data_IF_856743004742
#
_entry.id   IF_856743004742
#
_cell.length_a   1.000
_cell.length_b   1.000
_cell.length_c   1.000
_cell.angle_alpha   90.00
_cell.angle_beta   90.00
_cell.angle_gamma   90.00
#
_symmetry.space_group_name_H-M   'P 1'
#
loop_
_entity.id
_entity.type
_entity.pdbx_description
1 polymer ?
#
# COMPACT_ATOMS: atom_id res chain seq x y z
N UNK A 1 5.02 -22.24 28.25
CA UNK A 1 4.40 -22.40 27.53
C UNK A 1 4.35 -21.38 26.20
N UNK A 2 3.93 -21.96 24.48
CA UNK A 2 4.16 -20.55 23.45
C UNK A 2 3.12 -19.70 23.74
N UNK A 3 3.46 -18.59 23.47
CA UNK A 3 3.55 -17.50 23.56
C UNK A 3 1.84 -17.15 22.16
N UNK A 4 0.50 -17.28 23.28
CA UNK A 4 -0.38 -16.89 22.17
C UNK A 4 -0.73 -15.64 22.02
N UNK A 5 -1.93 -15.04 20.88
CA UNK A 5 -2.20 -14.04 20.85
C UNK A 5 -4.07 -14.25 20.17
N UNK A 6 -4.83 -13.94 20.79
CA UNK A 6 -6.14 -12.99 19.74
C UNK A 6 -5.77 -11.93 19.59
N UNK A 7 -5.70 -11.72 17.90
CA UNK A 7 -5.52 -10.66 17.27
C UNK A 7 -7.17 -10.30 16.62
N UNK A 8 -7.64 -8.95 16.64
CA UNK A 8 -8.19 -8.52 15.76
C UNK A 8 -8.50 -7.57 14.72
N UNK A 9 -9.10 -7.64 13.34
CA UNK A 9 -8.70 -6.65 12.60
C UNK A 9 -9.67 -6.32 11.65
N UNK A 10 -9.93 -5.01 11.57
CA UNK A 10 -10.55 -4.14 10.66
C UNK A 10 -10.41 -2.97 9.60
N UNK A 11 -11.00 -2.52 8.73
CA UNK A 11 -10.55 -1.69 8.00
C UNK A 11 -11.28 -0.13 7.88
N UNK A 12 -10.73 0.91 7.78
CA UNK A 12 -11.25 1.86 7.04
C UNK A 12 -10.78 3.12 5.97
N UNK A 13 -11.39 3.24 5.18
CA UNK A 13 -11.55 3.69 3.56
C UNK A 13 -11.00 2.68 2.10
N UNK A 14 -12.02 1.24 2.83
CA UNK A 14 -11.88 0.43 1.65
C UNK A 14 -12.46 0.96 0.78
N UNK A 15 -12.21 1.10 -0.19
CA UNK A 15 -12.87 1.04 -1.54
C UNK A 15 -12.62 0.44 -3.13
N UNK A 16 -12.17 -1.39 -2.71
CA UNK A 16 -12.32 -2.26 -3.34
C UNK A 16 -11.06 -1.49 -4.25
N UNK A 17 -11.23 -2.03 -5.83
CA UNK A 17 -10.39 -1.72 -6.72
C UNK A 17 -10.61 -0.16 -7.24
N UNK A 18 -11.16 0.80 -6.22
CA UNK A 18 -11.37 2.07 -6.59
C UNK A 18 -10.63 3.13 -5.81
N UNK A 19 -9.11 3.41 -6.18
CA UNK A 19 -8.25 3.79 -5.46
C UNK A 19 -7.88 5.37 -5.49
N UNK A 20 -8.66 6.06 -6.48
CA UNK A 20 -8.82 7.47 -7.04
C UNK A 20 -10.31 7.92 -6.22
N UNK A 21 -10.75 7.34 -5.27
CA UNK A 21 -11.67 7.63 -4.61
C UNK A 21 -11.40 8.98 -3.39
N UNK A 22 -11.63 9.91 -3.97
CA UNK A 22 -11.13 11.24 -3.18
C UNK A 22 -11.79 11.29 -1.71
N UNK A 23 -12.96 10.96 -2.00
CA UNK A 23 -14.06 10.85 -0.52
C UNK A 23 -13.11 9.99 1.20
N UNK A 24 -12.01 8.78 0.18
CA UNK A 24 -11.57 8.12 1.33
C UNK A 24 -10.21 7.84 0.51
N UNK A 25 -9.53 9.03 0.81
CA UNK A 25 -7.79 9.17 0.11
C UNK A 25 -7.13 8.19 1.13
N UNK A 26 -7.29 7.45 2.46
CA UNK A 26 -6.29 6.98 3.11
C UNK A 26 -7.18 5.85 2.87
N UNK A 27 -6.25 4.41 3.29
CA UNK A 27 -6.54 3.13 3.81
C UNK A 27 -5.85 2.58 5.15
N UNK A 28 -6.27 2.41 5.87
CA UNK A 28 -5.92 1.59 7.10
C UNK A 28 -6.23 0.55 7.11
N UNK A 29 -5.30 -0.45 7.48
CA UNK A 29 -6.06 -1.92 8.25
C UNK A 29 -5.46 -1.72 9.64
N UNK A 30 -6.67 -1.93 10.67
CA UNK A 30 -5.83 -2.30 11.70
C UNK A 30 -6.01 -3.37 12.60
N UNK A 31 -4.96 -3.63 13.34
CA UNK A 31 -5.39 -4.53 14.24
C UNK A 31 -5.32 -4.12 16.14
N UNK A 32 -5.46 -5.12 16.49
CA UNK A 32 -6.05 -4.88 18.15
C UNK A 32 -5.68 -6.10 18.94
N UNK A 33 -4.36 -6.46 19.36
CA UNK A 33 -4.36 -7.45 20.71
C UNK A 33 -4.78 -7.39 21.73
N UNK A 34 -5.71 -8.44 22.48
CA UNK A 34 -6.90 -7.91 23.46
C UNK A 34 -6.92 -9.14 23.70
N UNK A 35 -7.61 -9.61 25.19
CA UNK A 35 -8.54 -10.69 25.60
C UNK A 35 -10.18 -10.06 25.53
N UNK A 36 -10.40 -11.11 25.28
CA UNK A 36 -12.16 -11.21 25.18
C UNK A 36 -13.28 -10.07 25.93
N UNK A 37 -13.23 -10.73 26.93
CA UNK A 37 -13.18 -9.96 28.38
C UNK A 37 -12.85 -8.52 28.60
N UNK A 38 -11.46 -8.64 28.73
CA UNK A 38 -10.98 -7.14 28.24
C UNK A 38 -11.89 -5.45 27.35
N UNK A 39 -11.99 -6.34 25.85
CA UNK A 39 -12.42 -5.91 24.95
C UNK A 39 -13.83 -5.50 25.11
N UNK A 40 -14.87 -6.27 25.64
CA UNK A 40 -16.01 -6.43 25.96
C UNK A 40 -16.32 -5.01 27.11
N UNK A 41 -15.43 -5.18 28.01
CA UNK A 41 -15.40 -4.15 29.16
C UNK A 41 -14.81 -2.89 28.80
N UNK A 42 -14.03 -2.46 27.81
CA UNK A 42 -13.98 -1.45 27.04
C UNK A 42 -15.05 -0.88 26.49
N UNK A 43 -15.39 -1.65 25.35
CA UNK A 43 -16.53 -1.40 24.32
C UNK A 43 -17.78 -1.15 25.46
N UNK A 44 -18.21 -1.67 25.86
CA UNK A 44 -19.01 -1.21 27.02
C UNK A 44 -18.91 0.10 27.69
N UNK A 45 -18.20 0.29 28.56
CA UNK A 45 -17.41 1.43 28.86
C UNK A 45 -17.78 2.28 27.94
N UNK A 46 -17.28 2.40 27.17
CA UNK A 46 -16.84 3.54 25.93
C UNK A 46 -18.44 3.47 25.51
N UNK A 47 -19.41 2.82 25.06
CA UNK A 47 -21.15 3.20 24.56
C UNK A 47 -21.64 3.86 25.50
N UNK A 48 -21.45 3.57 26.91
CA UNK A 48 -22.10 3.78 27.98
C UNK A 48 -21.71 5.71 28.51
N UNK A 49 -19.99 5.83 28.26
CA UNK A 49 -19.77 7.31 28.90
C UNK A 49 -20.13 7.59 27.89
N UNK A 50 -19.77 7.24 26.26
CA UNK A 50 -20.35 8.68 25.35
C UNK A 50 -21.45 8.34 24.83
N UNK A 51 -22.33 7.63 25.24
CA UNK A 51 -23.91 7.76 24.83
C UNK A 51 -24.04 6.93 23.19
N UNK A 52 -23.23 5.94 23.25
CA UNK A 52 -23.51 5.47 21.95
C UNK A 52 -24.55 4.93 21.05
N UNK A 53 -25.71 5.31 20.25
CA UNK A 53 -26.52 4.45 19.67
C UNK A 53 -25.99 3.21 19.14
N UNK A 54 -27.15 2.74 19.40
CA UNK A 54 -27.47 0.89 18.56
C UNK A 54 -25.97 -0.02 19.58
N UNK A 55 -25.56 0.77 20.44
CA UNK A 55 -24.91 -0.57 21.37
C UNK A 55 -23.93 -1.12 20.49
N UNK A 56 -22.85 -0.36 19.48
CA UNK A 56 -22.28 -0.77 18.62
C UNK A 56 -20.89 0.39 18.31
N UNK A 57 -19.38 0.46 18.45
CA UNK A 57 -18.69 1.65 18.31
C UNK A 57 -18.64 1.26 16.50
N UNK A 58 -18.62 2.23 15.93
CA UNK A 58 -18.51 2.43 14.56
C UNK A 58 -17.50 3.80 13.72
N UNK A 59 -16.60 3.03 14.11
CA UNK A 59 -14.69 4.27 14.00
C UNK A 59 -15.06 5.30 12.78
N UNK A 60 -15.65 5.28 11.55
CA UNK A 60 -16.41 5.79 10.40
C UNK A 60 -17.36 6.70 10.94
N UNK A 61 -18.62 6.77 11.86
CA UNK A 61 -19.22 7.50 12.00
C UNK A 61 -18.79 8.02 13.51
N UNK A 62 -17.93 7.27 14.34
CA UNK A 62 -17.44 8.37 15.39
C UNK A 62 -16.39 9.37 14.75
N UNK A 63 -15.78 8.89 14.01
CA UNK A 63 -14.84 10.04 13.75
C UNK A 63 -15.03 11.74 13.19
N UNK A 64 -16.56 11.76 12.42
CA UNK A 64 -16.67 12.72 11.90
C UNK A 64 -17.57 13.82 13.09
N UNK A 65 -17.89 13.27 14.56
CA UNK A 65 -17.86 14.37 15.25
C UNK A 65 -17.27 14.49 16.72
N UNK A 66 -16.94 15.80 17.06
CA UNK A 66 -15.62 16.05 18.62
C UNK A 66 -16.10 14.81 19.72
N UNK A 67 -17.05 14.49 19.95
CA UNK A 67 -17.75 13.58 20.99
C UNK A 67 -17.41 12.01 20.61
N UNK A 68 -17.27 11.73 19.18
CA UNK A 68 -17.00 10.42 18.91
C UNK A 68 -15.35 10.32 18.88
N UNK A 69 -14.57 11.18 18.31
CA UNK A 69 -13.14 11.72 18.45
C UNK A 69 -13.30 11.33 19.86
N UNK A 70 -12.94 11.84 21.03
CA UNK A 70 -12.85 12.08 22.25
C UNK A 70 -12.99 10.35 22.81
N UNK A 71 -14.53 9.65 22.28
CA UNK A 71 -14.60 8.38 22.31
C UNK A 71 -13.34 7.80 22.09
N UNK A 72 -12.90 7.89 20.36
CA UNK A 72 -11.84 7.21 20.22
C UNK A 72 -10.13 6.82 20.66
N UNK A 73 -10.16 8.37 20.82
CA UNK A 73 -8.93 8.94 21.78
C UNK A 73 -9.06 8.09 22.84
N UNK A 74 -10.04 7.75 23.64
CA UNK A 74 -9.99 7.65 24.67
C UNK A 74 -9.76 5.53 24.55
N UNK A 75 -10.03 4.74 23.78
CA UNK A 75 -9.88 3.62 22.68
C UNK A 75 -8.16 3.58 22.86
N UNK A 76 -7.98 4.31 21.99
CA UNK A 76 -6.38 4.57 21.02
C UNK A 76 -5.49 4.80 22.69
N UNK A 77 -5.84 5.38 23.80
CA UNK A 77 -5.10 5.32 24.74
C UNK A 77 -5.39 4.26 25.80
N UNK A 78 -6.38 3.36 26.28
CA UNK A 78 -6.23 2.24 26.87
C UNK A 78 -5.81 0.89 25.79
N UNK A 79 -5.42 1.05 24.42
CA UNK A 79 -4.58 0.04 23.63
C UNK A 79 -2.98 0.36 23.40
N UNK A 80 -3.05 1.65 23.93
CA UNK A 80 -1.29 1.63 23.68
C UNK A 80 -0.40 0.69 23.91
N UNK A 81 0.69 0.08 23.08
CA UNK A 81 1.19 -1.46 22.58
C UNK A 81 0.48 -2.48 22.73
N UNK A 82 -0.69 -2.47 22.56
CA UNK A 82 -1.25 -3.42 21.63
C UNK A 82 -2.09 -2.88 20.47
N UNK A 83 -1.47 -2.17 19.69
CA UNK A 83 -2.21 -2.03 18.46
C UNK A 83 -1.29 -1.61 17.32
N UNK A 84 -1.39 -2.36 16.18
CA UNK A 84 -0.63 -1.78 15.24
C UNK A 84 -1.46 -1.44 14.40
N UNK A 85 -0.95 -0.94 12.99
CA UNK A 85 -1.99 -0.43 11.30
C UNK A 85 -0.76 -0.81 10.30
N UNK A 86 -1.47 -1.17 9.31
CA UNK A 86 -1.48 -0.71 7.99
C UNK A 86 -1.51 0.81 7.33
N UNK A 87 -1.22 1.54 6.93
CA UNK A 87 -1.73 2.59 6.23
C UNK A 87 -0.93 3.15 4.75
N UNK A 88 -2.12 3.40 4.02
CA UNK A 88 -1.35 3.53 2.41
C UNK A 88 -2.82 4.92 2.02
N UNK A 89 -2.03 5.70 1.22
CA UNK A 89 -2.05 6.90 0.50
C UNK A 89 -2.67 5.90 -0.23
N UNK A 90 -3.71 5.95 -0.84
CA UNK A 90 -4.49 5.12 -2.41
C UNK A 90 -3.87 5.77 -3.50
N UNK A 91 -3.66 6.97 -3.25
CA UNK A 91 -2.87 7.24 -4.89
C UNK A 91 -1.60 6.86 -5.40
N UNK A 92 -0.95 6.97 -4.11
CA UNK A 92 0.65 6.41 -4.54
C UNK A 92 0.41 5.13 -3.63
N UNK A 93 -0.06 4.12 -3.61
CA UNK A 93 -0.36 2.67 -3.82
C UNK A 93 -0.86 2.40 -5.41
N UNK A 94 -1.86 3.23 -5.98
CA UNK A 94 -2.04 3.05 -7.19
C UNK A 94 -1.01 3.00 -8.02
N UNK A 95 -0.12 4.51 -7.75
CA UNK A 95 1.37 4.45 -8.28
C UNK A 95 2.27 3.62 -8.46
N UNK A 96 2.38 2.62 -7.43
CA UNK A 96 2.99 1.61 -7.09
C UNK A 96 2.26 0.28 -8.13
N UNK A 97 1.17 0.13 -8.01
CA UNK A 97 0.42 -0.67 -8.53
C UNK A 97 0.54 -0.55 -10.32
N UNK A 98 0.83 0.62 -10.54
CA UNK A 98 1.14 1.06 -12.10
C UNK A 98 2.39 0.50 -12.51
N UNK A 99 3.68 0.18 -11.40
CA UNK A 99 4.88 -0.14 -11.93
C UNK A 99 4.53 -1.33 -12.37
N UNK A 100 3.70 -2.00 -11.23
CA UNK A 100 4.09 -3.27 -10.78
C UNK A 100 3.73 -4.84 -12.19
N UNK A 101 2.17 -3.72 -12.48
CA UNK A 101 1.65 -4.46 -13.72
C UNK A 101 2.16 -3.72 -15.09
N UNK A 102 2.61 -2.23 -15.75
CA UNK A 102 2.99 -1.79 -16.71
C UNK A 102 4.60 -1.72 -16.71
N UNK A 103 5.06 -2.32 -15.84
CA UNK A 103 6.60 -1.71 -15.63
C UNK A 103 7.15 -3.47 -15.73
N UNK A 104 6.98 -4.19 -14.65
CA UNK A 104 7.22 -5.52 -14.51
C UNK A 104 7.32 -6.62 -15.04
N UNK A 105 6.69 -6.54 -16.40
CA UNK A 105 6.09 -7.53 -16.78
C UNK A 105 7.26 -7.59 -18.28
N UNK A 106 7.54 -6.00 -18.38
CA UNK A 106 9.03 -6.27 -19.30
C UNK A 106 10.16 -6.47 -18.57
N UNK A 107 10.68 -6.25 -17.16
CA UNK A 107 11.43 -6.25 -16.36
C UNK A 107 11.70 -7.51 -15.76
N UNK A 108 10.86 -8.52 -15.88
CA UNK A 108 11.05 -9.57 -15.12
C UNK A 108 12.05 -10.34 -14.99
N UNK A 109 13.02 -10.40 -15.84
CA UNK A 109 14.65 -11.27 -15.87
C UNK A 109 15.24 -10.95 -14.70
N UNK A 110 14.94 -9.59 -14.38
CA UNK A 110 16.41 -8.67 -13.21
C UNK A 110 15.42 -8.01 -12.47
N UNK A 111 14.16 -8.00 -11.74
CA UNK A 111 13.46 -7.10 -11.34
C UNK A 111 14.05 -6.89 -9.86
N UNK A 112 14.43 -7.90 -9.62
CA UNK A 112 15.32 -7.48 -8.09
C UNK A 112 16.62 -6.60 -8.10
N UNK A 113 16.99 -5.73 -9.18
CA UNK A 113 18.14 -5.19 -9.58
C UNK A 113 17.81 -3.75 -9.24
N UNK A 114 16.40 -3.63 -9.62
CA UNK A 114 15.81 -2.40 -9.99
C UNK A 114 14.84 -2.03 -8.37
N UNK A 115 14.56 -3.21 -7.83
CA UNK A 115 14.13 -3.09 -6.63
C UNK A 115 14.87 -2.60 -5.56
N UNK A 116 16.43 -2.88 -5.72
CA UNK A 116 17.67 -2.80 -5.23
C UNK A 116 17.94 -1.23 -5.11
N UNK A 117 17.66 -0.75 -6.33
CA UNK A 117 17.66 0.56 -6.82
C UNK A 117 16.76 1.21 -6.31
N UNK A 118 15.44 0.92 -5.85
CA UNK A 118 14.61 1.76 -5.20
C UNK A 118 13.49 2.30 -6.64
N UNK A 119 13.78 1.58 -8.11
CA UNK A 119 13.55 2.54 -8.80
C UNK A 119 12.02 2.43 -9.44
N UNK A 120 11.29 1.32 -8.51
CA UNK A 120 10.35 1.05 -8.46
C UNK A 120 9.32 2.57 -7.73
N UNK A 121 10.25 2.51 -6.15
CA UNK A 121 9.75 4.32 -5.81
C UNK A 121 9.89 5.37 -6.42
N UNK A 122 11.23 5.68 -7.39
CA UNK A 122 11.01 6.39 -8.16
C UNK A 122 9.81 6.78 -8.93
N UNK A 123 9.65 5.36 -9.52
CA UNK A 123 8.98 6.22 -10.83
C UNK A 123 7.45 6.31 -10.09
N UNK A 124 6.94 5.42 -8.97
CA UNK A 124 5.84 5.59 -8.35
C UNK A 124 5.21 7.11 -7.75
N UNK A 125 7.02 7.41 -7.29
CA UNK A 125 6.78 8.78 -6.68
C UNK A 125 6.77 9.89 -7.69
N UNK A 126 7.50 10.00 -8.97
CA UNK A 126 6.93 10.42 -9.97
C UNK A 126 5.42 10.87 -10.78
N UNK A 127 5.04 9.32 -10.85
CA UNK A 127 3.59 9.13 -10.91
C UNK A 127 2.36 10.11 -10.05
N UNK A 128 2.80 9.49 -8.77
CA UNK A 128 2.07 10.22 -7.11
C UNK A 128 1.85 11.71 -7.90
N UNK A 129 3.49 12.67 -7.84
CA UNK A 129 3.55 13.55 -7.82
C UNK A 129 3.08 14.22 -9.38
N UNK A 130 2.82 13.52 -10.06
CA UNK A 130 1.81 14.20 -11.42
C UNK A 130 0.34 14.26 -11.15
N UNK A 131 0.11 13.09 -10.35
CA UNK A 131 -1.20 12.63 -9.97
C UNK A 131 -1.91 13.66 -9.16
N UNK A 132 -1.02 14.06 -8.27
CA UNK A 132 -1.34 15.34 -7.11
C UNK A 132 -1.34 16.90 -7.55
N UNK A 133 -0.19 16.84 -8.48
CA UNK A 133 -0.04 18.14 -8.98
C UNK A 133 -1.34 18.49 -10.11
N UNK A 134 -2.67 18.42 -10.11
CA UNK A 134 -3.60 18.04 -10.80
C UNK A 134 -3.17 18.02 -12.21
N UNK A 135 -2.42 17.63 -12.74
CA UNK A 135 -2.58 17.21 -14.22
C UNK A 135 -3.97 16.47 -14.93
N UNK A 136 -4.54 16.75 -15.27
CA UNK A 136 -5.33 16.19 -15.88
C UNK A 136 -5.02 14.99 -16.73
N UNK A 137 -4.03 14.94 -17.35
CA UNK A 137 -3.42 14.19 -18.56
C UNK A 137 -2.94 12.45 -17.31
N UNK A 138 -2.34 12.79 -16.08
CA UNK A 138 -2.41 11.80 -15.18
C UNK A 138 -3.62 11.02 -14.46
N UNK A 139 -4.56 11.67 -14.49
CA UNK A 139 -6.00 11.62 -13.83
C UNK A 139 -6.75 10.29 -14.81
N UNK A 140 -6.60 10.88 -15.83
CA UNK A 140 -7.06 10.46 -17.40
C UNK A 140 -6.35 8.95 -17.23
N UNK A 141 -4.91 8.60 -16.99
CA UNK A 141 -3.98 7.68 -17.17
C UNK A 141 -4.54 6.45 -16.45
N UNK A 142 -4.59 6.88 -15.02
CA UNK A 142 -4.98 6.14 -13.74
C UNK A 142 -6.42 6.17 -13.41
N UNK A 143 -7.31 6.66 -14.63
CA UNK A 143 -8.70 6.02 -14.56
C UNK A 143 -8.83 4.99 -15.50
N UNK A 144 -8.16 5.14 -16.51
CA UNK A 144 -7.90 4.28 -17.27
C UNK A 144 -6.97 2.47 -17.03
N UNK A 145 -5.91 2.95 -15.87
CA UNK A 145 -5.07 1.80 -15.39
C UNK A 145 -6.30 1.23 -14.43
N UNK A 146 -7.31 2.20 -13.26
CA UNK A 146 -8.28 1.21 -12.81
C UNK A 146 -9.35 0.46 -13.48
N UNK A 147 -9.42 1.18 -14.61
CA UNK A 147 -10.57 0.39 -15.52
C UNK A 147 -9.82 -1.07 -15.95
N UNK A 148 -8.97 -1.12 -16.34
CA UNK A 148 -7.83 -2.31 -17.11
C UNK A 148 -7.80 -3.07 -16.00
N UNK A 149 -7.46 -2.99 -14.98
CA UNK A 149 -7.30 -4.06 -13.80
C UNK A 149 -8.45 -4.66 -13.30
N UNK A 150 -9.50 -3.83 -13.67
CA UNK A 150 -10.78 -4.15 -12.75
C UNK A 150 -11.72 -5.05 -14.12
N UNK A 151 -11.13 -4.64 -15.25
CA UNK A 151 -12.01 -5.42 -16.42
C UNK A 151 -11.18 -5.90 -17.29
N UNK A 152 -9.84 -6.15 -17.73
CA UNK A 152 -9.47 -7.00 -17.98
C UNK A 152 -8.79 -6.09 -19.85
N UNK A 153 -9.94 -5.27 -20.22
CA UNK A 153 -10.13 -4.78 -21.20
C UNK A 153 -9.52 -3.79 -21.75
N UNK A 154 -8.36 -4.37 -22.60
CA UNK A 154 -7.26 -3.29 -23.39
C UNK A 154 -7.88 -2.45 -24.20
N UNK A 155 -9.13 -2.34 -24.50
CA UNK A 155 -9.71 -1.51 -25.88
C UNK A 155 -9.88 -0.12 -25.21
N UNK A 156 -9.88 0.92 -26.05
CA UNK A 156 -10.10 2.38 -25.74
C UNK A 156 -9.03 2.80 -24.25
N UNK A 157 -8.02 1.99 -24.04
CA UNK A 157 -6.94 3.08 -23.37
C UNK A 157 -6.14 3.74 -24.40
N UNK A 158 -6.78 5.36 -24.04
CA UNK A 158 -6.05 6.09 -25.40
C UNK A 158 -5.11 7.06 -24.32
N UNK A 159 -5.27 6.93 -23.29
CA UNK A 159 -4.10 7.73 -22.19
C UNK A 159 -3.23 6.53 -22.04
N UNK A 160 -3.17 5.38 -21.72
CA UNK A 160 -2.10 4.40 -21.22
C UNK A 160 -1.61 3.87 -22.01
N UNK A 161 -2.15 3.61 -23.34
CA UNK A 161 -1.28 2.86 -25.00
C UNK A 161 -1.83 3.50 -26.03
N UNK A 162 -2.63 4.77 -26.05
CA UNK A 162 -2.95 5.03 -27.06
C UNK A 162 -1.67 6.01 -27.84
N UNK A 163 -0.52 6.55 -27.25
CA UNK A 163 0.56 7.19 -27.49
C UNK A 163 0.54 8.76 -27.20
N UNK A 164 -0.72 9.12 -26.72
CA UNK A 164 -1.23 10.60 -26.58
C UNK A 164 0.00 11.82 -26.37
N UNK A 165 -0.13 12.65 -27.47
CA UNK A 165 0.39 13.86 -27.10
C UNK A 165 -0.26 15.09 -26.93
N UNK A 166 -0.48 15.02 -25.42
CA UNK A 166 -1.49 15.73 -25.01
C UNK A 166 -0.34 17.02 -24.22
N UNK A 167 -0.87 18.33 -24.94
CA UNK A 167 -0.38 19.95 -24.36
C UNK A 167 0.39 19.54 -23.03
N UNK A 168 1.18 19.37 -22.67
CA UNK A 168 1.73 19.72 -21.19
C UNK A 168 1.85 18.40 -20.39
N UNK A 169 2.62 17.19 -20.43
CA UNK A 169 3.10 16.55 -19.95
C UNK A 169 4.88 16.75 -19.94
N UNK A 170 4.49 16.48 -18.62
CA UNK A 170 6.63 16.37 -17.86
C UNK A 170 6.95 15.62 -19.23
N UNK A 171 8.44 15.82 -19.24
CA UNK A 171 9.18 14.58 -19.60
C UNK A 171 9.51 13.20 -18.91
N UNK A 172 9.31 13.41 -17.78
CA UNK A 172 9.08 12.23 -17.23
C UNK A 172 7.66 11.28 -17.84
N UNK A 173 6.81 11.96 -17.69
CA UNK A 173 5.07 11.17 -18.10
C UNK A 173 5.85 10.72 -19.05
N UNK A 174 6.60 11.44 -20.06
CA UNK A 174 6.73 10.81 -21.73
C UNK A 174 7.70 9.57 -21.90
N UNK A 175 8.40 9.62 -20.64
CA UNK A 175 9.05 8.06 -20.69
C UNK A 175 8.63 7.19 -20.48
N UNK A 176 7.69 7.41 -19.25
CA UNK A 176 7.03 6.76 -18.51
C UNK A 176 5.87 5.81 -19.48
N UNK A 177 4.99 6.85 -20.45
CA UNK A 177 4.05 6.67 -21.47
C UNK A 177 4.42 5.89 -22.37
N UNK A 178 5.98 6.19 -23.18
CA UNK A 178 6.89 5.82 -23.80
C UNK A 178 6.97 4.07 -24.02
N UNK A 179 7.55 4.37 -22.41
CA UNK A 179 7.67 2.87 -22.22
C UNK A 179 6.12 2.07 -21.85
N UNK A 180 4.94 2.18 -21.54
CA UNK A 180 4.24 1.56 -21.18
C UNK A 180 3.48 1.29 -22.28
N UNK A 181 3.60 2.20 -23.75
CA UNK A 181 2.57 2.07 -24.99
C UNK A 181 3.48 1.19 -25.72
N UNK A 182 4.75 1.04 -25.94
CA UNK A 182 5.78 0.38 -26.57
C UNK A 182 6.05 -1.19 -26.07
N UNK A 183 5.31 -0.92 -24.57
CA UNK A 183 5.76 -2.84 -23.92
C UNK A 183 4.44 -3.48 -23.45
N UNK A 184 3.66 -3.03 -24.42
CA UNK A 184 2.06 -3.18 -24.32
C UNK A 184 1.86 -4.80 -23.95
N UNK A 185 1.81 -5.09 -25.16
CA UNK A 185 1.91 -7.01 -25.31
C UNK A 185 2.68 -7.67 -24.17
N UNK A 186 3.39 -6.96 -23.93
CA UNK A 186 4.05 -7.85 -22.45
C UNK A 186 3.02 -7.74 -21.48
N UNK A 187 2.45 -6.50 -21.03
CA UNK A 187 1.49 -6.07 -19.82
C UNK A 187 0.25 -7.02 -20.38
N UNK A 188 -0.18 -7.19 -21.87
CA UNK A 188 -0.88 -8.04 -21.86
C UNK A 188 -1.07 -9.48 -21.97
N UNK A 189 -0.05 -10.26 -21.90
CA UNK A 189 0.60 -11.41 -21.54
C UNK A 189 0.40 -12.03 -20.21
N UNK A 190 0.91 -10.83 -19.24
CA UNK A 190 0.83 -11.12 -17.71
C UNK A 190 -0.83 -10.78 -17.01
N UNK A 191 -1.46 -9.91 -18.25
CA UNK A 191 -2.75 -10.06 -17.39
C UNK A 191 -3.49 -11.07 -17.64
N UNK A 192 -3.10 -11.62 -19.08
CA UNK A 192 -4.29 -12.56 -19.41
C UNK A 192 -4.34 -13.94 -19.20
N UNK A 193 -6.14 -14.05 -18.53
CA UNK A 193 -6.50 -15.09 -17.82
C UNK A 193 -6.44 -15.13 -16.31
N UNK A 194 -5.71 -13.62 -15.56
CA UNK A 194 -5.69 -13.18 -14.35
C UNK A 194 -6.78 -12.16 -13.78
N UNK A 195 -6.99 -11.11 -14.94
CA UNK A 195 -7.43 -10.10 -14.33
C UNK A 195 -9.44 -10.64 -14.54
N UNK A 196 -9.82 -9.99 -13.45
CA UNK A 196 -11.20 -10.38 -13.65
C UNK A 196 -11.57 -11.76 -12.97
N UNK A 197 -11.05 -12.30 -12.35
CA UNK A 197 -11.41 -14.02 -12.12
C UNK A 197 -10.56 -14.34 -10.62
N UNK A 198 -11.24 -15.30 -9.99
CA UNK A 198 -10.58 -15.09 -8.75
C UNK A 198 -9.65 -14.21 -7.92
N UNK A 199 -8.51 -14.14 -7.33
CA UNK A 199 -7.60 -13.63 -6.51
C UNK A 199 -7.44 -12.10 -7.61
N UNK A 200 -7.24 -12.00 -9.02
CA UNK A 200 -6.84 -11.33 -9.81
C UNK A 200 -8.30 -10.39 -9.71
N UNK A 201 -9.47 -10.44 -9.54
CA UNK A 201 -10.71 -9.78 -9.32
C UNK A 201 -10.43 -8.37 -8.20
N UNK A 202 -8.94 -8.71 -7.13
CA UNK A 202 -9.26 -7.58 -6.11
C UNK A 202 -7.29 -7.50 -6.40
N UNK A 203 -7.14 -7.37 -7.17
CA UNK A 203 -5.25 -7.01 -7.73
C UNK A 203 -5.17 -5.56 -7.51
N UNK A 204 -6.26 -4.36 -7.20
CA UNK A 204 -5.69 -3.25 -6.84
C UNK A 204 -6.30 -3.15 -5.25
N UNK A 205 -7.02 -4.25 -4.53
CA UNK A 205 -6.64 -4.18 -3.30
C UNK A 205 -5.66 -3.99 -2.24
N UNK A 206 -5.93 -3.46 -0.98
CA UNK A 206 -4.88 -3.67 -0.11
C UNK A 206 -5.12 -4.23 1.34
N UNK A 207 -6.29 -4.94 0.88
CA UNK A 207 -6.76 -5.81 2.34
C UNK A 207 -5.74 -7.21 3.09
N UNK A 208 -5.62 -8.24 1.44
CA UNK A 208 -5.06 -9.51 2.02
C UNK A 208 -3.55 -8.96 2.27
N UNK A 209 -2.74 -7.81 1.69
CA UNK A 209 -1.20 -7.39 1.97
C UNK A 209 -0.81 -6.83 3.35
N UNK A 210 -2.15 -5.79 3.36
CA UNK A 210 -1.89 -4.88 4.90
C UNK A 210 -2.29 -6.55 6.12
N UNK A 211 -2.92 -7.46 5.62
CA UNK A 211 -3.49 -8.10 7.10
C UNK A 211 -2.04 -8.76 7.12
N UNK A 212 -1.30 -9.51 6.03
CA UNK A 212 -0.24 -10.93 6.00
C UNK A 212 1.13 -9.90 6.60
N UNK A 213 0.85 -8.49 6.31
CA UNK A 213 1.99 -7.72 7.01
C UNK A 213 2.10 -7.29 8.56
N UNK A 214 0.43 -7.04 9.34
CA UNK A 214 0.43 -7.14 10.44
C UNK A 214 0.22 -8.36 11.26
N UNK A 215 -0.11 -9.70 10.46
CA UNK A 215 -0.19 -10.86 11.13
C UNK A 215 1.55 -10.89 11.40
N UNK A 216 2.21 -11.01 10.08
CA UNK A 216 3.67 -11.18 10.43
C UNK A 216 4.51 -10.73 11.65
N UNK A 217 3.97 -8.84 11.57
CA UNK A 217 4.82 -8.46 12.91
C UNK A 217 4.25 -8.52 13.81
N UNK A 218 2.90 -9.31 14.39
CA UNK A 218 2.76 -9.81 15.60
C UNK A 218 3.27 -11.22 15.56
N UNK A 219 3.50 -11.94 14.84
CA UNK A 219 4.13 -13.02 14.94
C UNK A 219 5.43 -13.06 15.05
N UNK A 220 6.26 -11.60 15.19
CA UNK A 220 7.31 -11.44 15.92
C UNK A 220 7.15 -11.17 17.52
N UNK A 221 6.13 -10.96 17.72
CA UNK A 221 5.74 -10.87 19.40
C UNK A 221 5.42 -12.48 19.79
N UNK A 222 4.98 -13.05 19.32
CA UNK A 222 3.96 -13.92 19.96
C UNK A 222 4.14 -15.27 18.77
N UNK A 223 4.73 -16.55 19.53
CA UNK A 223 4.56 -18.03 19.21
C UNK A 223 3.60 -18.32 17.80
N UNK A 224 2.59 -18.38 18.14
CA UNK A 224 0.80 -18.47 17.95
C UNK A 224 0.06 -17.55 18.03
N UNK A 225 -0.82 -17.32 16.75
CA UNK A 225 -2.16 -16.09 16.41
C UNK A 225 -3.13 -16.82 16.22
N UNK A 226 -4.40 -16.30 16.55
CA UNK A 226 -5.88 -16.50 16.48
C UNK A 226 -6.22 -15.36 15.71
N UNK A 227 -7.01 -15.27 14.64
CA UNK A 227 -6.63 -13.94 14.01
C UNK A 227 -8.92 -14.11 13.41
N UNK A 228 -9.33 -13.31 14.03
CA UNK A 228 -10.83 -12.30 13.97
C UNK A 228 -10.34 -11.03 13.12
N UNK A 229 -10.73 -11.31 11.65
CA UNK A 229 -11.62 -10.05 10.81
C UNK A 229 -12.80 -9.79 10.71
N UNK A 230 -13.23 -8.48 10.73
CA UNK A 230 -14.50 -8.51 10.07
C UNK A 230 -14.89 -8.84 8.36
N UNK A 231 -15.49 -9.16 8.35
CA UNK A 231 -16.51 -9.39 7.25
C UNK A 231 -15.70 -8.75 5.80
N UNK A 232 -15.08 -9.10 4.88
CA UNK A 232 -14.70 -8.09 3.91
C UNK A 232 -14.80 -9.40 2.08
N UNK A 233 -15.26 -8.59 1.65
CA UNK A 233 -15.13 -9.18 -0.17
C UNK A 233 -14.12 -10.05 -0.80
N UNK A 234 -13.06 -8.68 -0.78
CA UNK A 234 -11.48 -9.47 -0.65
C UNK A 234 -11.36 -10.74 0.02
N UNK A 235 -11.37 -10.94 1.46
CA UNK A 235 -10.90 -11.84 2.41
C UNK A 235 -12.20 -13.08 2.19
N UNK A 236 -13.57 -12.96 2.01
CA UNK A 236 -14.03 -14.05 1.43
C UNK A 236 -13.68 -14.65 -0.01
N UNK A 237 -13.16 -14.13 -0.89
CA UNK A 237 -12.07 -14.77 -2.08
C UNK A 237 -10.91 -15.57 -1.71
N UNK A 238 -9.73 -14.78 -0.90
CA UNK A 238 -8.44 -14.83 -0.84
C UNK A 238 -8.11 -15.54 -0.01
N UNK A 239 -8.52 -15.52 1.33
CA UNK A 239 -8.14 -15.92 2.85
C UNK A 239 -7.73 -17.11 2.59
N UNK A 240 -7.96 -18.00 2.02
CA UNK A 240 -7.05 -19.20 1.99
C UNK A 240 -5.61 -19.12 1.39
N UNK A 241 -5.21 -17.84 0.85
CA UNK A 241 -3.60 -18.07 0.66
C UNK A 241 -2.67 -17.52 2.10
N UNK A 242 -3.67 -17.63 3.10
CA UNK A 242 -2.81 -17.31 4.24
C UNK A 242 -3.17 -18.45 4.82
N UNK A 243 -3.69 -19.98 4.44
CA UNK A 243 -3.60 -20.97 5.33
C UNK A 243 -2.72 -21.61 5.53
N UNK A 244 -1.19 -21.63 4.49
CA UNK A 244 0.31 -22.10 4.65
C UNK A 244 0.40 -21.43 5.33
N UNK A 245 0.03 -20.46 6.41
CA UNK A 245 1.01 -20.06 7.45
C UNK A 245 -0.38 -20.91 8.86
N UNK A 246 -1.03 -21.86 9.01
CA UNK A 246 -1.16 -22.67 9.32
C UNK A 246 -0.58 -23.74 10.40
N UNK A 247 -0.16 -23.29 11.52
CA UNK A 247 1.03 -24.77 11.81
C UNK A 247 2.19 -24.46 11.77
N UNK A 248 2.75 -23.38 11.26
CA UNK A 248 4.19 -23.10 10.65
C UNK A 248 4.63 -22.22 11.71
N UNK A 249 5.70 -22.92 11.83
CA UNK A 249 6.81 -22.73 12.77
C UNK A 249 8.17 -22.28 12.62
N UNK A 250 8.80 -22.36 11.16
CA UNK A 250 9.65 -21.64 10.74
C UNK A 250 9.40 -20.07 10.70
N UNK A 251 10.68 -19.27 11.13
CA UNK A 251 10.75 -18.13 10.87
C UNK A 251 11.71 -17.56 9.52
N UNK A 252 11.17 -16.86 8.38
CA UNK A 252 11.55 -16.60 7.53
C UNK A 252 11.59 -15.13 7.25
N UNK A 253 12.52 -14.53 6.71
CA UNK A 253 12.57 -13.21 6.83
C UNK A 253 13.18 -13.21 5.01
N UNK A 254 12.90 -11.66 4.83
CA UNK A 254 13.44 -10.64 3.13
C UNK A 254 14.15 -10.03 4.00
N UNK A 255 15.68 -9.69 3.22
CA UNK A 255 16.36 -8.54 3.78
C UNK A 255 16.31 -7.79 2.33
N UNK A 256 15.80 -6.27 2.55
CA UNK A 256 16.12 -5.13 1.98
C UNK A 256 16.90 -3.96 2.57
N UNK A 257 18.40 -3.95 1.96
CA UNK A 257 19.07 -3.41 2.13
C UNK A 257 19.56 -3.46 3.61
N UNK A 258 19.43 -2.91 4.86
CA UNK A 258 19.46 -3.30 6.38
C UNK A 258 18.13 -3.57 6.53
N UNK A 259 17.02 -3.67 6.18
CA UNK A 259 15.90 -3.94 6.85
C UNK A 259 15.30 -5.15 6.93
N UNK A 260 15.31 -5.99 7.98
CA UNK A 260 15.15 -7.65 8.18
C UNK A 260 13.43 -7.28 8.15
N UNK A 261 12.98 -8.11 7.46
CA UNK A 261 11.19 -8.13 7.08
C UNK A 261 10.88 -9.33 7.11
N UNK A 262 9.77 -9.16 8.27
CA UNK A 262 9.67 -11.20 8.23
C UNK A 262 8.22 -10.86 7.35
N UNK A 263 8.51 -12.47 6.93
CA UNK A 263 7.12 -12.73 6.06
C UNK A 263 6.63 -13.72 6.23
N UNK A 264 7.10 -15.03 7.53
CA UNK A 264 6.07 -15.75 8.08
C UNK A 264 5.95 -15.58 9.49
N UNK A 265 4.72 -16.15 9.60
CA UNK A 265 4.25 -16.30 11.36
C UNK A 265 3.16 -17.57 11.08
N UNK A 266 2.80 -17.95 12.45
CA UNK A 266 1.69 -19.26 13.14
C UNK A 266 0.63 -18.82 13.22
N UNK A 267 -0.48 -19.01 12.54
CA UNK A 267 -1.60 -19.10 12.73
C UNK A 267 -2.33 -20.58 13.79
N UNK A 268 -3.13 -20.70 14.41
CA UNK A 268 -3.47 -21.85 15.04
C UNK A 268 -4.72 -22.36 14.02
N UNK A 269 -5.27 -21.79 13.39
CA UNK A 269 -6.00 -22.17 12.37
C UNK A 269 -6.63 -21.28 11.02
N UNK A 270 -7.00 -21.12 9.98
CA UNK A 270 -7.36 -20.28 9.29
C UNK A 270 -8.40 -19.02 9.73
N UNK A 271 -8.08 -18.13 9.35
CA UNK A 271 -8.85 -16.70 9.88
C UNK A 271 -10.07 -17.23 9.98
N UNK A 272 -10.56 -16.29 10.99
CA UNK A 272 -11.93 -16.39 11.14
C UNK A 272 -12.73 -14.99 10.33
N UNK A 273 -13.52 -15.07 9.89
CA UNK A 273 -14.47 -13.83 9.46
C UNK A 273 -15.29 -13.81 9.97
N UNK A 274 -15.59 -12.74 10.80
CA UNK A 274 -16.60 -12.49 11.80
C UNK A 274 -17.43 -10.88 11.78
N UNK A 275 -18.72 -11.38 12.30
CA UNK A 275 -19.52 -10.04 12.49
C UNK A 275 -18.62 -9.08 13.86
N UNK A 276 -18.69 -7.83 13.25
CA UNK A 276 -17.89 -7.14 14.13
C UNK A 276 -19.33 -7.13 15.85
N UNK A 277 -20.37 -6.86 15.01
CA UNK A 277 -21.29 -7.01 16.58
C UNK A 277 -21.27 -8.06 17.55
N UNK A 278 -20.61 -8.79 17.36
CA UNK A 278 -20.49 -10.05 18.13
C UNK A 278 -19.29 -10.34 18.70
N UNK A 279 -18.05 -9.21 17.98
CA UNK A 279 -16.74 -9.26 18.01
C UNK A 279 -15.84 -7.80 18.67
N UNK A 280 -15.87 -7.90 20.24
CA UNK A 280 -16.02 -6.33 20.56
C UNK A 280 -14.08 -5.92 20.67
N UNK A 281 -13.37 -6.97 20.03
CA UNK A 281 -12.25 -6.57 19.40
C UNK A 281 -11.93 -5.87 17.91
N UNK A 282 -13.41 -6.89 17.19
CA UNK A 282 -13.48 -5.91 15.89
C UNK A 282 -13.79 -4.21 16.50
N UNK A 283 -14.73 -4.02 16.71
CA UNK A 283 -14.87 -2.79 16.97
C UNK A 283 -14.15 -2.01 17.29
N UNK A 284 -13.23 -2.64 18.20
CA UNK A 284 -11.90 -1.55 18.66
C UNK A 284 -11.01 -1.26 17.68
N UNK A 285 -10.80 -2.74 16.58
CA UNK A 285 -9.76 -2.58 15.41
C UNK A 285 -10.67 -1.38 14.39
N UNK A 286 -11.50 -1.28 14.62
CA UNK A 286 -12.83 -0.28 13.44
C UNK A 286 -12.46 0.89 14.26
N UNK A 287 -12.41 1.23 15.48
CA UNK A 287 -12.33 2.76 15.90
C UNK A 287 -10.45 3.23 15.73
N UNK A 288 -9.53 2.33 16.16
CA UNK A 288 -8.10 2.24 15.65
C UNK A 288 -7.76 2.57 14.15
N UNK A 289 -8.92 1.88 13.04
CA UNK A 289 -8.36 1.77 11.96
C UNK A 289 -9.18 3.61 11.11
N UNK A 290 -10.09 3.85 11.80
CA UNK A 290 -10.73 4.96 11.29
C UNK A 290 -9.90 6.40 11.94
N UNK A 291 -9.22 6.41 13.32
CA UNK A 291 -8.60 7.11 13.81
C UNK A 291 -7.66 7.41 12.87
N UNK A 292 -6.69 6.51 12.44
CA UNK A 292 -5.57 6.62 11.66
C UNK A 292 -6.07 6.94 10.16
N UNK A 293 -7.13 6.36 9.41
CA UNK A 293 -7.42 6.85 8.25
C UNK A 293 -7.91 8.27 8.05
N UNK A 294 -8.50 8.70 9.29
CA UNK A 294 -8.37 10.13 9.59
C UNK A 294 -7.58 10.69 9.97
N UNK A 295 -6.48 10.44 10.61
CA UNK A 295 -5.24 11.38 10.76
C UNK A 295 -4.69 11.25 9.70
N UNK A 296 -4.36 10.24 9.04
CA UNK A 296 -3.18 10.33 7.95
C UNK A 296 -4.11 11.63 6.75
N UNK A 297 -5.26 11.35 6.82
CA UNK A 297 -5.44 12.31 5.54
C UNK A 297 -5.23 13.84 5.91
N UNK A 298 -5.07 14.24 4.69
CA UNK A 298 -3.57 15.64 4.85
C UNK A 298 -4.82 16.83 5.39
N UNK A 299 -6.32 16.51 4.53
CA UNK A 299 -7.41 17.33 4.89
C UNK A 299 -7.54 17.71 6.41
N UNK A 300 -7.04 16.87 7.43
CA UNK A 300 -7.43 16.78 8.61
C UNK A 300 -6.35 17.75 9.02
N UNK A 301 -7.01 19.21 9.83
CA UNK A 301 -5.93 19.35 10.57
C UNK A 301 -6.51 19.59 12.37
N UNK A 302 -7.57 19.44 12.72
CA UNK A 302 -7.74 19.47 14.13
C UNK A 302 -6.84 18.70 15.23
N UNK A 303 -7.09 19.38 16.35
CA UNK A 303 -6.37 19.00 17.63
C UNK A 303 -6.27 16.83 17.63
N UNK A 304 -6.90 16.32 17.27
CA UNK A 304 -6.96 14.73 17.08
C UNK A 304 -6.67 14.24 16.00
N UNK A 305 -6.75 14.69 14.81
CA UNK A 305 -6.12 14.13 13.79
C UNK A 305 -4.29 14.68 13.85
N UNK A 306 -3.49 15.81 14.32
CA UNK A 306 -2.14 16.25 14.75
C UNK A 306 -1.68 15.34 16.17
N UNK A 307 -2.65 14.55 17.03
CA UNK A 307 -2.60 13.84 18.50
C UNK A 307 -2.07 12.79 17.89
N UNK A 308 -3.45 11.99 17.06
CA UNK A 308 -3.48 10.12 16.03
C UNK A 308 -1.84 10.81 15.48
N UNK A 309 -1.75 11.40 14.77
CA UNK A 309 -0.72 11.67 13.44
C UNK A 309 0.86 11.47 14.55
N UNK A 310 0.75 11.69 15.39
CA UNK A 310 2.08 12.15 16.22
C UNK A 310 2.28 10.32 17.09
N UNK A 311 1.22 9.39 17.01
CA UNK A 311 0.99 8.03 17.60
C UNK A 311 1.60 6.97 16.46
N UNK A 312 1.82 7.93 15.00
CA UNK A 312 1.77 6.93 13.85
C UNK A 312 2.82 6.00 14.08
N UNK A 313 4.35 6.93 14.56
CA UNK A 313 5.29 5.76 14.40
C UNK A 313 5.86 4.83 15.51
N UNK A 314 4.80 4.54 16.49
CA UNK A 314 4.70 3.58 17.26
C UNK A 314 3.53 2.54 16.71
N UNK A 315 3.12 2.41 16.13
CA UNK A 315 1.86 1.79 15.37
C UNK A 315 2.17 1.11 13.92
N UNK A 316 2.67 1.84 13.17
CA UNK A 316 2.82 1.40 11.74
C UNK A 316 3.97 0.18 11.83
N UNK A 317 3.49 -0.56 10.71
CA UNK A 317 3.73 -1.23 10.29
C UNK A 317 4.65 -1.42 8.44
N UNK A 318 5.86 -2.11 8.51
CA UNK A 318 6.62 -1.44 7.21
C UNK A 318 5.88 -2.15 5.91
N UNK A 319 4.32 -2.96 5.75
CA UNK A 319 3.85 -2.53 4.99
C UNK A 319 3.01 -1.45 4.49
N UNK A 320 3.09 -0.02 5.62
CA UNK A 320 2.58 1.19 5.07
C UNK A 320 2.70 1.98 3.80
N UNK A 321 2.45 2.16 3.21
CA UNK A 321 2.32 3.07 2.14
C UNK A 321 2.27 4.56 1.37
N UNK A 322 3.49 4.97 1.99
CA UNK A 322 3.42 6.37 1.81
C UNK A 322 4.30 7.12 0.69
N UNK A 323 4.20 8.15 0.27
CA UNK A 323 5.10 8.68 -0.96
C UNK A 323 6.42 9.52 0.06
N UNK A 324 7.34 8.91 -0.45
CA UNK A 324 8.41 9.94 0.10
C UNK A 324 9.23 10.20 -1.02
N UNK A 325 9.48 11.74 -1.31
CA UNK A 325 9.81 12.38 -2.06
C UNK A 325 11.84 12.75 -2.09
N UNK A 326 11.84 12.01 -1.25
CA UNK A 326 13.73 11.63 -1.48
C UNK A 326 13.98 10.56 -2.68
N UNK A 327 13.01 9.68 -3.00
CA UNK A 327 13.27 8.88 -4.00
C UNK A 327 13.50 9.90 -5.29
N UNK A 328 12.93 11.17 -5.31
CA UNK A 328 12.72 12.01 -6.95
C UNK A 328 13.69 13.40 -6.13
N UNK A 329 13.97 13.12 -5.47
CA UNK A 329 15.38 14.64 -5.50
C UNK A 329 16.19 14.77 -5.51
N UNK A 330 16.17 15.80 -7.26
CA UNK A 330 17.10 15.78 -8.08
C UNK A 330 18.87 16.10 -7.19
N UNK A 331 18.89 16.39 -6.07
CA UNK A 331 20.18 16.99 -5.65
C UNK A 331 20.56 15.67 -5.04
N UNK A 332 20.16 14.03 -5.13
CA UNK A 332 20.37 12.89 -5.10
C UNK A 332 20.82 12.19 -6.08
N UNK A 333 21.80 10.99 -5.78
CA UNK A 333 22.26 10.45 -6.57
C UNK A 333 21.66 9.50 -7.52
N UNK A 334 20.79 9.01 -6.10
CA UNK A 334 19.83 7.88 -6.53
C UNK A 334 19.04 8.25 -7.73
N UNK A 335 18.34 9.09 -7.33
CA UNK A 335 17.26 10.02 -8.09
C UNK A 335 17.54 10.48 -9.70
N UNK A 336 18.93 10.94 -9.76
CA UNK A 336 19.13 11.12 -10.73
C UNK A 336 19.90 10.13 -11.71
N UNK A 337 20.31 9.19 -11.23
CA UNK A 337 20.65 7.91 -11.74
C UNK A 337 19.18 7.03 -12.13
N UNK A 338 18.07 6.75 -11.36
CA UNK A 338 16.88 6.42 -11.85
C UNK A 338 16.40 7.01 -13.18
N UNK A 339 16.24 8.43 -12.75
CA UNK A 339 16.14 9.11 -13.85
C UNK A 339 16.67 8.41 -15.31
N UNK A 340 18.01 8.85 -15.12
CA UNK A 340 18.66 8.27 -16.39
C UNK A 340 18.63 6.73 -16.78
N UNK A 341 17.93 5.87 -16.00
CA UNK A 341 17.46 4.30 -16.21
C UNK A 341 16.24 4.50 -17.09
N UNK A 342 15.02 5.20 -16.49
CA UNK A 342 13.82 5.44 -16.94
C UNK A 342 14.16 6.01 -18.33
N UNK A 343 14.94 7.03 -18.63
CA UNK A 343 15.09 7.52 -19.83
C UNK A 343 15.91 6.48 -20.77
N UNK A 344 16.35 5.69 -20.48
CA UNK A 344 17.55 4.45 -21.21
C UNK A 344 16.08 3.62 -21.61
N UNK A 345 15.72 3.20 -20.71
CA UNK A 345 14.44 2.34 -21.10
C UNK A 345 13.37 2.96 -22.07
N UNK A 346 12.76 3.86 -21.95
CA UNK A 346 12.26 4.89 -22.83
C UNK A 346 12.65 4.49 -24.09
N UNK A 347 13.89 5.04 -24.08
CA UNK A 347 14.91 5.02 -25.54
C UNK A 347 14.67 3.80 -25.89
N UNK A 348 15.17 2.76 -25.37
CA UNK A 348 14.93 1.34 -26.17
C UNK A 348 13.80 1.12 -26.30
N UNK A 349 12.71 1.39 -25.51
CA UNK A 349 11.62 0.84 -26.23
C UNK A 349 10.90 1.70 -27.36
N UNK A 350 11.23 2.92 -27.30
CA UNK A 350 11.20 3.86 -28.68
C UNK A 350 11.72 2.97 -30.31
N UNK A 351 12.69 2.36 -29.84
CA UNK A 351 14.08 2.04 -30.66
C UNK A 351 13.44 0.39 -31.00
N UNK A 352 12.61 -0.39 -30.17
CA UNK A 352 12.26 -1.76 -30.13
C UNK A 352 13.59 -2.61 -29.77
N UNK A 353 14.56 -1.95 -29.34
CA UNK A 353 15.70 -2.53 -28.48
C UNK A 353 15.38 -3.72 -27.28
N UNK A 354 16.34 -4.27 -27.57
CA UNK A 354 16.38 -5.74 -26.14
C UNK A 354 16.27 -4.59 -24.85
N UNK A 355 15.22 -4.62 -24.12
CA UNK A 355 15.64 -3.80 -22.62
C UNK A 355 16.64 -3.89 -21.59
N UNK A 356 17.08 -5.32 -21.16
CA UNK A 356 17.83 -5.92 -20.66
C UNK A 356 19.24 -6.09 -20.91
N UNK A 357 19.55 -5.98 -22.38
CA UNK A 357 20.58 -6.32 -22.96
C UNK A 357 21.48 -5.31 -22.67
N UNK A 358 22.55 -5.72 -21.62
CA UNK A 358 23.89 -4.82 -21.30
C UNK A 358 23.23 -3.40 -20.10
N UNK A 359 21.84 -3.61 -19.30
CA UNK A 359 20.82 -2.57 -19.06
C UNK A 359 22.43 -2.43 -17.46
N UNK A 360 22.58 -3.70 -16.96
CA UNK A 360 23.39 -3.52 -15.60
C UNK A 360 24.84 -2.59 -16.21
N UNK A 361 25.20 -2.88 -17.04
CA UNK A 361 26.88 -1.93 -17.54
C UNK A 361 26.02 -0.86 -17.66
N UNK A 362 25.19 -0.18 -18.00
CA UNK A 362 24.67 1.21 -18.30
C UNK A 362 24.24 2.04 -16.85
N UNK A 363 23.70 0.74 -15.95
CA UNK A 363 23.60 1.58 -14.63
C UNK A 363 24.83 1.66 -14.08
N UNK A 364 25.82 0.68 -13.80
CA UNK A 364 26.59 1.10 -13.25
C UNK A 364 27.49 1.76 -13.56
N UNK A 365 27.98 2.12 -15.20
CA UNK A 365 28.25 3.53 -16.04
C UNK A 365 27.48 4.74 -15.71
N UNK A 366 26.08 5.03 -15.32
CA UNK A 366 25.77 6.04 -14.85
C UNK A 366 26.10 6.30 -13.54
N UNK A 367 25.85 5.05 -12.88
CA UNK A 367 26.86 5.45 -10.86
C UNK A 367 28.47 5.87 -11.06
N UNK A 368 29.08 5.61 -12.10
CA UNK A 368 30.30 6.35 -12.11
C UNK A 368 30.18 7.58 -12.43
N UNK A 369 29.48 7.52 -13.35
CA UNK A 369 29.37 9.18 -14.11
C UNK A 369 29.04 9.77 -13.44
N UNK A 370 28.15 9.84 -12.29
CA UNK A 370 27.40 10.40 -11.27
C UNK A 370 27.96 11.04 -9.96
N UNK A 371 29.15 10.08 -9.37
CA UNK A 371 30.11 10.14 -8.91
C UNK A 371 31.45 10.76 -9.64
N UNK A 372 31.65 11.31 -10.71
CA UNK A 372 32.90 11.86 -11.31
C UNK A 372 32.75 13.24 -10.79
N UNK A 373 34.18 13.56 -10.46
CA UNK A 373 34.33 15.28 -10.27
C UNK A 373 34.18 15.83 -11.26
N UNK A 374 33.94 15.57 -12.43
CA UNK A 374 33.49 16.60 -13.93
C UNK A 374 32.26 16.65 -13.45
N UNK A 375 31.45 15.81 -13.22
CA UNK A 375 30.21 15.57 -12.94
C UNK A 375 29.62 16.92 -12.03
N UNK A 376 30.24 16.64 -10.88
CA UNK A 376 29.58 17.26 -9.61
C UNK A 376 30.52 18.85 -9.81
N UNK A 377 31.50 19.29 -10.50
CA UNK A 377 32.07 20.38 -10.82
C UNK A 377 30.90 21.34 -12.16
N UNK A 378 29.97 20.60 -12.58
CA UNK A 378 29.19 20.93 -13.58
C UNK A 378 27.81 21.52 -12.57
N UNK A 379 27.85 21.36 -11.32
CA UNK A 379 26.78 21.25 -10.76
C UNK A 379 26.36 22.43 -9.43
N UNK A 380 27.57 23.02 -9.49
CA UNK A 380 28.42 24.09 -8.65
C UNK A 380 28.71 25.41 -9.30
#
# INVERSE_FOLDING_TARGET
MKNHANVYFDESGFTGNKLLDAQQPIFCYASVVIQDEEAKLLVSHIIKKYKIQNGEIKGGKLVKKNKGRRAIDEVLTALHGKMKVSVSDKKYALAGKFFEYIFEPSLARINSVFYQLDFHKFVSTMLYLELVSNQTAAEDLFEEFEELMRSGDFTNLKFLFGGHTGDRLTQTMEYILTFAVKNKANVEKELDGYIGEGSGKWSLDLTNTSLHTLLSDWGQSYDTLTAYCDKSKPLETDHEVLDAMVGREDRVYSTFGEQRIPITFNLTESINLVDSQDYAGVQLADAVAAAFSYACNRENQDEFAIKWRGLIEDVVTYGSVFPDFDHIDPSRMEAQRNSMILQELARRSENNEDLLFGITDFIQGATVFLNSPEFKLSQA
#
